data_IF_325414778001
#
_entry.id   IF_325414778001
#
_cell.length_a   1.000
_cell.length_b   1.000
_cell.length_c   1.000
_cell.angle_alpha   90.00
_cell.angle_beta   90.00
_cell.angle_gamma   90.00
#
_symmetry.space_group_name_H-M   'P 1'
#
loop_
_entity.id
_entity.type
_entity.pdbx_description
1 polymer ?
#
# COMPACT_ATOMS: atom_id res chain seq x y z
N UNK A 1 -14.24 5.51 -11.97
CA UNK A 1 -14.60 5.74 -11.39
C UNK A 1 -13.91 6.64 -10.22
N UNK A 2 -14.47 7.91 -9.48
CA UNK A 2 -14.28 8.76 -9.40
C UNK A 2 -14.23 8.20 -7.66
N UNK A 3 -13.34 8.41 -7.07
CA UNK A 3 -12.76 8.49 -5.36
C UNK A 3 -13.66 9.35 -4.87
N UNK A 4 -14.55 8.80 -3.50
CA UNK A 4 -14.90 9.38 -2.66
C UNK A 4 -13.91 10.15 -1.82
N UNK A 5 -13.54 11.56 -1.65
CA UNK A 5 -12.13 12.56 -1.13
C UNK A 5 -12.98 12.05 0.19
N UNK A 6 -13.91 12.34 1.24
CA UNK A 6 -14.35 11.89 2.36
C UNK A 6 -13.73 10.84 2.80
N UNK A 7 -13.89 9.57 2.45
CA UNK A 7 -13.65 8.17 2.47
C UNK A 7 -11.87 8.16 2.55
N UNK A 8 -11.42 8.75 1.44
CA UNK A 8 -9.71 9.17 1.56
C UNK A 8 -9.34 9.37 2.22
N UNK A 9 -10.06 11.35 2.96
CA UNK A 9 -9.74 11.74 4.09
C UNK A 9 -9.25 11.15 5.53
N UNK A 10 -10.76 10.21 5.46
CA UNK A 10 -10.65 9.37 6.63
C UNK A 10 -10.14 8.10 6.80
N UNK A 11 -8.66 8.27 5.98
CA UNK A 11 -7.61 6.85 5.57
C UNK A 11 -6.15 7.87 5.82
N UNK A 12 -6.27 8.93 5.51
CA UNK A 12 -5.03 10.02 5.37
C UNK A 12 -4.77 10.20 7.26
N UNK A 13 -3.89 10.64 7.78
CA UNK A 13 -3.46 10.60 9.17
C UNK A 13 -3.43 9.30 10.39
N UNK A 14 -4.36 7.91 9.95
CA UNK A 14 -4.37 6.89 10.52
C UNK A 14 -2.89 6.49 10.97
N UNK A 15 -2.94 6.25 12.45
CA UNK A 15 -1.70 6.19 12.93
C UNK A 15 -0.56 4.63 12.57
N UNK A 16 0.68 4.85 12.12
CA UNK A 16 1.03 3.70 12.17
C UNK A 16 1.37 3.17 13.02
N UNK A 17 1.50 1.68 13.05
CA UNK A 17 1.70 0.71 14.77
C UNK A 17 2.31 -0.81 14.26
N UNK A 18 2.23 -0.90 15.22
CA UNK A 18 2.49 -2.76 15.70
C UNK A 18 1.43 -3.28 14.88
N UNK A 19 0.13 -3.06 15.62
CA UNK A 19 -1.15 -3.22 14.96
C UNK A 19 -1.80 -3.26 13.47
N UNK A 20 -1.18 -1.86 13.41
CA UNK A 20 -1.58 -1.47 11.68
C UNK A 20 -0.46 -1.22 11.30
N UNK A 21 -0.34 -1.76 9.96
CA UNK A 21 1.14 -1.35 9.08
C UNK A 21 0.34 -1.13 7.78
N UNK A 22 1.11 -1.00 6.70
CA UNK A 22 0.96 -0.61 5.11
C UNK A 22 0.01 -1.39 4.48
N UNK A 23 0.33 -2.83 5.11
CA UNK A 23 -0.78 -3.86 4.13
C UNK A 23 -2.52 -3.63 5.26
N UNK A 24 -2.02 -3.65 6.16
CA UNK A 24 -3.49 -3.10 6.96
C UNK A 24 -4.55 -1.84 5.91
N UNK A 25 -3.57 -1.04 6.02
CA UNK A 25 -3.92 0.54 5.38
C UNK A 25 -4.32 0.51 4.20
N UNK A 26 -3.55 -0.77 3.22
CA UNK A 26 -3.95 -1.13 2.10
C UNK A 26 -5.09 -1.86 1.82
N UNK A 27 -5.23 -2.90 2.74
CA UNK A 27 -7.11 -3.49 2.64
C UNK A 27 -8.24 -2.97 3.13
N UNK A 28 -7.87 -1.71 4.15
CA UNK A 28 -8.72 -0.46 4.40
C UNK A 28 -8.94 0.24 3.17
N UNK A 29 -8.00 0.31 2.56
CA UNK A 29 -8.45 1.19 1.00
C UNK A 29 -8.81 0.31 -0.12
N UNK A 30 -8.59 -0.97 -0.08
CA UNK A 30 -9.83 -1.54 -0.81
C UNK A 30 -11.34 -1.68 -0.34
N UNK A 31 -11.56 -1.86 0.68
CA UNK A 31 -12.75 -2.04 1.35
C UNK A 31 -13.56 -0.55 1.55
N UNK A 32 -12.56 0.38 2.15
CA UNK A 32 -13.47 1.16 2.19
C UNK A 32 -13.82 2.43 1.46
N UNK A 33 -12.71 2.71 0.19
CA UNK A 33 -13.08 3.30 -0.91
C UNK A 33 -13.11 2.30 -2.05
N UNK A 34 -13.21 1.37 -2.33
CA UNK A 34 -13.50 0.47 -3.34
C UNK A 34 -14.76 -0.20 -3.22
N UNK A 35 -14.85 -0.80 -2.05
CA UNK A 35 -15.58 -2.03 -1.54
C UNK A 35 -15.55 -3.66 -1.64
N UNK A 36 -14.50 -3.72 -1.88
CA UNK A 36 -13.30 -4.85 -2.33
C UNK A 36 -13.32 -5.60 -0.94
N UNK A 37 -14.00 -6.77 -0.24
CA UNK A 37 -13.50 -7.30 0.55
C UNK A 37 -12.48 -8.00 0.69
N UNK A 38 -10.79 -7.77 0.65
CA UNK A 38 -10.18 -8.79 0.57
C UNK A 38 -9.97 -9.57 2.12
N UNK A 39 -10.02 -10.80 1.79
CA UNK A 39 -9.69 -11.50 2.93
C UNK A 39 -8.69 -12.29 3.25
N UNK A 40 -7.93 -11.79 3.98
CA UNK A 40 -6.72 -12.50 4.68
C UNK A 40 -6.86 -13.94 5.60
N UNK A 41 -6.13 -14.84 5.66
CA UNK A 41 -6.21 -15.72 6.37
C UNK A 41 -5.70 -14.83 7.93
N UNK A 42 -6.85 -14.88 8.93
CA UNK A 42 -7.25 -13.87 10.25
C UNK A 42 -5.97 -13.62 11.05
N UNK A 43 -5.28 -14.91 10.77
CA UNK A 43 -3.55 -14.89 11.15
C UNK A 43 -2.64 -14.22 10.68
N UNK A 44 -2.61 -13.34 9.57
CA UNK A 44 -1.12 -12.84 8.66
C UNK A 44 -0.02 -12.74 10.03
N UNK A 45 0.79 -13.43 9.60
CA UNK A 45 2.06 -13.02 10.08
C UNK A 45 2.89 -11.77 10.07
N UNK A 46 2.79 -10.95 10.88
CA UNK A 46 3.69 -9.96 11.27
C UNK A 46 5.22 -9.96 11.75
N UNK A 47 5.52 -10.51 10.79
CA UNK A 47 7.33 -10.98 11.54
C UNK A 47 8.29 -9.41 12.02
N UNK A 48 8.80 -10.04 13.06
CA UNK A 48 9.61 -8.88 13.62
C UNK A 48 10.87 -8.88 12.36
N UNK A 49 11.26 -7.24 12.06
CA UNK A 49 12.61 -7.29 10.99
C UNK A 49 12.01 -7.12 9.55
N UNK A 50 12.38 -6.57 9.30
CA UNK A 50 12.55 -5.84 7.63
C UNK A 50 12.59 -6.62 6.16
N UNK A 51 13.43 -7.93 6.54
CA UNK A 51 13.21 -9.30 5.25
C UNK A 51 12.20 -10.11 5.45
N UNK A 52 12.27 -10.45 6.70
CA UNK A 52 11.13 -11.65 6.78
C UNK A 52 9.43 -10.82 6.63
N UNK A 53 9.30 -9.61 6.99
CA UNK A 53 8.48 -8.63 6.51
C UNK A 53 7.83 -8.62 4.91
N UNK A 54 9.29 -8.09 4.46
CA UNK A 54 8.86 -8.56 2.99
C UNK A 54 9.05 -9.45 2.29
N UNK A 55 9.19 -10.89 2.78
CA UNK A 55 9.42 -12.05 2.40
C UNK A 55 7.76 -12.50 2.92
N UNK A 56 6.84 -11.90 3.66
CA UNK A 56 5.44 -12.25 3.97
C UNK A 56 4.72 -11.57 3.23
N UNK A 57 4.97 -9.53 3.05
CA UNK A 57 4.45 -9.51 1.93
C UNK A 57 4.04 -9.42 0.33
N UNK A 58 5.55 -10.19 -0.10
CA UNK A 58 5.53 -10.63 -1.45
C UNK A 58 4.87 -11.92 -1.71
N UNK A 59 4.67 -12.58 -0.65
CA UNK A 59 3.66 -14.18 -0.53
C UNK A 59 2.85 -13.82 -0.41
N UNK A 60 2.00 -12.77 0.19
CA UNK A 60 0.62 -12.42 -0.13
C UNK A 60 0.61 -11.93 -1.18
N UNK A 61 1.24 -11.04 -1.61
CA UNK A 61 0.72 -10.08 -3.11
C UNK A 61 1.26 -11.65 -4.01
N UNK A 62 1.41 -12.20 -4.31
CA UNK A 62 1.65 -13.28 -5.33
C UNK A 62 0.27 -14.10 -5.00
N UNK A 63 -0.47 -14.56 -3.94
CA UNK A 63 -1.50 -14.68 -3.53
C UNK A 63 -2.65 -14.28 -4.47
N UNK A 64 -2.58 -12.63 -3.61
CA UNK A 64 -3.89 -12.23 -3.86
C UNK A 64 -3.98 -11.10 -5.10
N UNK A 65 -2.98 -10.77 -5.64
CA UNK A 65 -2.87 -9.68 -6.38
C UNK A 65 -2.11 -10.40 -8.03
N UNK A 66 -2.26 -9.75 -9.10
CA UNK A 66 -1.45 -9.50 -10.20
C UNK A 66 -0.28 -8.64 -10.90
N UNK A 67 0.53 -8.64 -11.63
CA UNK A 67 0.95 -7.54 -12.11
C UNK A 67 0.26 -6.36 -13.07
N UNK A 68 0.41 -5.18 -13.20
CA UNK A 68 -0.16 -4.88 -14.19
C UNK A 68 0.91 -3.51 -14.76
N UNK A 69 0.63 -3.38 -15.99
CA UNK A 69 1.63 -2.16 -16.36
C UNK A 69 0.73 -0.63 -16.31
N UNK A 70 -0.06 -0.66 -16.41
CA UNK A 70 -1.32 0.46 -15.94
C UNK A 70 -1.87 0.18 -15.31
N UNK A 71 -1.51 0.93 -13.86
CA UNK A 71 -2.81 1.23 -12.90
C UNK A 71 -3.59 2.05 -12.77
N UNK A 72 -5.03 1.25 -12.23
CA UNK A 72 -6.27 2.45 -11.83
C UNK A 72 -6.05 1.97 -10.43
N UNK A 73 -7.12 3.04 -10.20
CA UNK A 73 -7.42 3.46 -8.78
C UNK A 73 -7.80 1.88 -8.13
N UNK A 74 -7.07 1.95 -7.06
CA UNK A 74 -6.96 1.00 -5.95
C UNK A 74 -6.40 0.08 -6.36
N UNK A 75 -5.31 -0.33 -7.37
CA UNK A 75 -4.31 -0.71 -7.69
C UNK A 75 -3.31 -0.78 -6.38
N UNK A 76 -2.32 -1.54 -6.39
CA UNK A 76 -1.52 -1.84 -5.53
C UNK A 76 -0.32 -1.33 -6.30
N UNK A 77 0.88 -0.59 -5.16
CA UNK A 77 2.26 0.02 -5.39
C UNK A 77 3.20 -1.18 -4.27
N UNK A 78 3.46 -2.01 -4.80
CA UNK A 78 4.45 -2.53 -4.61
C UNK A 78 5.89 -1.36 -4.49
N UNK A 79 6.71 -1.78 -3.26
CA UNK A 79 7.75 -0.43 -3.11
C UNK A 79 9.14 -1.29 -1.74
N UNK A 80 9.99 -0.56 -2.39
CA UNK A 80 11.27 -0.55 -1.58
C UNK A 80 11.62 0.66 -0.61
N UNK A 81 11.78 0.78 0.82
CA UNK A 81 12.51 1.37 1.32
C UNK A 81 13.82 1.68 1.44
N UNK A 82 14.54 2.98 1.51
CA UNK A 82 16.04 2.91 1.19
C UNK A 82 16.57 1.97 2.39
N UNK A 83 17.60 1.47 1.75
CA UNK A 83 18.39 0.63 2.69
C UNK A 83 17.89 -1.31 2.83
N UNK A 84 16.78 -1.04 1.34
CA UNK A 84 16.09 -2.57 1.42
C UNK A 84 15.83 -3.23 0.31
N UNK A 85 16.92 -4.45 0.06
CA UNK A 85 17.33 -4.79 -1.20
C UNK A 85 15.99 -5.44 -1.71
N UNK A 86 14.92 -5.93 -0.51
CA UNK A 86 13.94 -6.53 -0.84
C UNK A 86 12.78 -5.41 -0.85
N UNK A 87 12.01 -5.61 -1.85
CA UNK A 87 10.08 -4.64 -1.70
C UNK A 87 9.61 -5.40 -0.64
N UNK A 88 9.46 -4.74 0.42
CA UNK A 88 8.30 -5.02 2.12
C UNK A 88 7.60 -4.12 2.54
N UNK A 89 7.88 -2.93 1.35
CA UNK A 89 6.42 -1.80 1.92
C UNK A 89 4.87 -1.56 0.53
N UNK A 90 4.10 -1.42 0.77
CA UNK A 90 2.95 -1.21 -0.31
C UNK A 90 2.09 -0.48 0.47
N UNK A 91 1.45 0.29 -1.10
CA UNK A 91 0.62 1.04 -0.81
C UNK A 91 -0.55 0.96 -2.03
N UNK A 92 -1.43 1.79 -1.98
CA UNK A 92 -2.53 2.06 -2.85
C UNK A 92 -2.96 3.26 -3.79
N UNK A 93 -2.58 2.98 -5.11
CA UNK A 93 -2.71 3.87 -6.47
C UNK A 93 -3.65 4.52 -6.50
N UNK A 94 -3.84 5.83 -6.42
CA UNK A 94 -4.60 6.72 -6.47
C UNK A 94 -4.28 7.97 -7.45
N UNK A 95 -5.09 8.41 -8.56
CA UNK A 95 -5.50 9.42 -9.41
C UNK A 95 -6.07 10.09 -8.72
N UNK A 96 -5.81 11.24 -8.41
CA UNK A 96 -6.07 12.83 -7.32
C UNK A 96 -5.48 13.92 -7.92
N UNK A 97 -6.28 14.56 -8.21
CA UNK A 97 -5.72 16.13 -8.36
C UNK A 97 -5.10 16.33 -9.38
N UNK A 98 -5.42 15.34 -10.70
CA UNK A 98 -4.84 15.10 -11.76
C UNK A 98 -3.82 14.80 -12.16
N UNK A 99 -3.00 13.65 -10.94
CA UNK A 99 -1.79 13.52 -10.55
C UNK A 99 -1.90 12.14 -9.96
N UNK A 100 -1.42 11.14 -10.04
CA UNK A 100 -0.75 9.85 -9.38
C UNK A 100 -0.27 10.06 -7.76
N UNK A 101 -0.29 9.72 -7.00
CA UNK A 101 -0.24 9.61 -5.37
C UNK A 101 -0.65 7.80 -5.15
N UNK A 102 0.24 7.83 -4.31
CA UNK A 102 -0.12 6.59 -3.35
C UNK A 102 -0.36 6.30 -1.73
N UNK A 103 -1.66 6.19 -1.25
CA UNK A 103 -1.57 6.23 0.04
C UNK A 103 -1.06 5.22 0.55
N UNK A 104 -0.10 5.08 1.26
CA UNK A 104 0.66 4.29 2.46
C UNK A 104 1.11 5.25 3.62
N UNK A 105 1.30 4.24 4.58
CA UNK A 105 1.98 4.24 5.87
C UNK A 105 3.23 3.66 6.30
N UNK A 106 3.87 3.85 7.05
CA UNK A 106 5.35 3.23 7.21
C UNK A 106 5.44 4.06 8.51
N UNK A 107 6.58 3.04 9.15
CA UNK A 107 7.41 3.04 10.50
C UNK A 107 7.65 4.58 10.71
N UNK A 108 8.42 4.73 9.55
CA UNK A 108 9.61 6.43 9.59
C UNK A 108 8.51 7.60 9.39
N UNK A 109 7.47 7.52 8.92
CA UNK A 109 6.31 8.29 9.02
C UNK A 109 5.30 8.31 10.25
N UNK A 110 5.07 7.55 10.75
CA UNK A 110 4.21 7.50 11.87
C UNK A 110 2.37 7.10 11.91
N UNK A 111 2.18 7.69 10.57
CA UNK A 111 0.88 8.02 9.79
C UNK A 111 1.03 7.13 8.41
N UNK A 112 -0.76 7.52 7.73
CA UNK A 112 -0.93 7.37 6.61
C UNK A 112 -1.01 8.33 5.86
N UNK A 113 -0.42 8.48 5.09
CA UNK A 113 0.25 10.04 4.06
C UNK A 113 -0.09 9.34 2.62
N UNK A 114 -0.69 10.30 1.69
CA UNK A 114 -1.21 10.94 0.56
C UNK A 114 0.23 11.36 -0.11
N UNK A 115 0.85 10.70 -0.65
CA UNK A 115 2.43 11.16 -1.21
C UNK A 115 2.40 10.83 -2.86
N UNK A 116 2.38 12.16 -3.48
CA UNK A 116 2.83 12.12 -5.37
C UNK A 116 3.87 10.86 -5.74
N UNK A 117 3.55 10.21 -6.72
CA UNK A 117 4.26 8.87 -6.92
C UNK A 117 5.62 9.39 -7.54
N UNK A 118 5.92 10.73 -7.70
CA UNK A 118 7.13 11.19 -8.60
C UNK A 118 7.80 11.48 -7.30
N UNK A 119 7.04 11.44 -6.10
CA UNK A 119 7.99 12.55 -5.32
C UNK A 119 8.70 11.19 -3.80
N UNK A 120 8.40 10.22 -4.22
CA UNK A 120 8.49 8.81 -3.55
C UNK A 120 9.89 8.96 -3.52
N UNK A 121 10.70 9.37 -4.34
CA UNK A 121 12.41 9.07 -4.27
C UNK A 121 12.87 9.68 -3.66
N UNK A 122 12.44 11.09 -3.25
CA UNK A 122 12.82 11.95 -2.14
C UNK A 122 12.65 11.69 -0.65
N UNK A 123 11.74 10.73 -0.24
CA UNK A 123 11.77 10.28 0.60
C UNK A 123 12.41 8.67 0.56
N UNK A 124 13.07 8.60 -0.25
CA UNK A 124 13.60 7.12 -0.15
C UNK A 124 13.00 5.69 -0.62
N UNK A 125 12.07 5.73 -1.29
CA UNK A 125 10.92 5.41 -1.53
C UNK A 125 11.06 4.80 -3.39
N UNK A 126 11.56 3.47 -3.67
CA UNK A 126 11.34 3.45 -4.71
C UNK A 126 10.01 2.34 -5.14
N UNK A 127 9.95 2.69 -6.38
CA UNK A 127 8.61 1.72 -6.62
C UNK A 127 9.07 0.62 -7.79
N UNK A 128 8.38 -0.57 -7.49
CA UNK A 128 8.87 -1.95 -7.51
C UNK A 128 8.05 -2.45 -8.64
N UNK A 129 6.90 -1.90 -8.81
CA UNK A 129 5.41 -2.27 -9.55
C UNK A 129 4.31 -2.56 -9.18
N UNK A 130 3.24 -2.59 -10.21
CA UNK A 130 1.90 -2.42 -9.94
C UNK A 130 1.10 -3.54 -9.77
N UNK A 131 0.10 -3.62 -9.22
CA UNK A 131 -0.55 -5.00 -9.24
C UNK A 131 -1.75 -5.03 -8.71
N UNK A 132 -2.67 -5.38 -9.47
CA UNK A 132 -4.49 -5.27 -9.36
C UNK A 132 -4.64 -6.70 -8.28
N UNK A 133 -5.48 -6.39 -7.26
CA UNK A 133 -6.44 -7.15 -6.68
C UNK A 133 -6.84 -8.81 -7.67
N UNK A 134 -6.78 -9.85 -7.41
CA UNK A 134 -7.44 -10.97 -7.76
C UNK A 134 -8.67 -10.72 -7.16
N UNK A 135 -9.48 -11.04 -8.28
CA UNK A 135 -10.98 -11.35 -7.29
C UNK A 135 -11.36 -12.37 -7.13
#
# INVERSE_FOLDING_TARGET
>A
MSVDIRKLDALVGRAHGPQYDCADLAMDAARELFGREIVLPSARPRPQGTRSQATALLRAMGELARPVAEPQDGDLVLMALKGCEIAGHVGTWLHVNYSPHVLHTSLAMGYAGLTRLDELPRYGIRVEGFYRWID
#
